data_IF_557395151144
#
_entry.id   IF_557395151144
#
_cell.length_a   1.000
_cell.length_b   1.000
_cell.length_c   1.000
_cell.angle_alpha   90.00
_cell.angle_beta   90.00
_cell.angle_gamma   90.00
#
_symmetry.space_group_name_H-M   'P 1'
#
loop_
_entity.id
_entity.type
_entity.pdbx_description
1 polymer ?
#
# COMPACT_ATOMS: atom_id res chain seq x y z
N UNK A 1 -53.44 4.28 93.80
CA UNK A 1 -53.28 4.82 92.96
C UNK A 1 -52.38 3.96 91.88
N UNK A 2 -52.17 3.37 90.96
CA UNK A 2 -51.33 2.88 90.42
C UNK A 2 -50.96 2.80 89.03
N UNK A 3 -50.54 3.33 88.48
CA UNK A 3 -50.08 3.32 86.69
C UNK A 3 -49.04 2.79 86.84
N UNK A 4 -49.15 1.43 86.04
CA UNK A 4 -48.24 0.41 85.12
C UNK A 4 -47.39 1.29 83.75
N UNK A 5 -46.50 1.07 83.92
CA UNK A 5 -45.60 1.43 82.67
C UNK A 5 -45.18 0.41 82.22
N UNK A 6 -45.48 0.16 80.77
CA UNK A 6 -45.43 -0.92 79.94
C UNK A 6 -44.04 -0.71 78.87
N UNK A 7 -42.46 -1.25 79.75
CA UNK A 7 -41.49 -1.27 78.24
C UNK A 7 -41.48 -1.71 77.38
N UNK A 8 -42.06 -1.22 75.71
CA UNK A 8 -41.46 -2.02 74.78
C UNK A 8 -39.90 -1.83 73.82
N UNK A 9 -39.63 -3.15 73.93
CA UNK A 9 -38.31 -3.03 73.63
C UNK A 9 -38.24 -3.24 72.11
N UNK A 10 -37.61 -2.24 71.66
CA UNK A 10 -37.64 -2.12 69.77
C UNK A 10 -35.79 -2.82 69.51
N UNK A 11 -36.17 -4.15 68.62
CA UNK A 11 -34.86 -4.97 68.57
C UNK A 11 -34.46 -4.33 67.14
N UNK A 12 -33.56 -3.67 67.11
CA UNK A 12 -32.69 -3.22 65.74
C UNK A 12 -31.95 -3.80 65.10
N UNK A 13 -32.21 -4.58 64.15
CA UNK A 13 -31.76 -5.71 63.26
C UNK A 13 -31.13 -4.89 62.33
N UNK A 14 -29.83 -4.73 62.44
CA UNK A 14 -28.81 -4.36 61.59
C UNK A 14 -28.35 -5.63 60.55
N UNK A 15 -28.94 -5.28 58.63
CA UNK A 15 -28.38 -6.21 58.35
C UNK A 15 -27.24 -5.47 57.49
N UNK A 16 -26.12 -6.36 57.72
CA UNK A 16 -24.85 -6.17 57.01
C UNK A 16 -25.23 -6.69 55.46
N UNK A 17 -25.17 -5.46 54.47
CA UNK A 17 -24.72 -6.18 53.08
C UNK A 17 -23.39 -5.94 53.02
N UNK A 18 -22.96 -7.32 52.74
CA UNK A 18 -21.93 -7.48 52.06
C UNK A 18 -21.59 -7.10 50.30
N UNK A 19 -21.52 -6.07 50.35
CA UNK A 19 -20.64 -5.20 48.62
C UNK A 19 -19.53 -5.90 48.37
N UNK A 20 -19.56 -7.37 48.20
CA UNK A 20 -18.57 -8.56 46.70
C UNK A 20 -18.39 -7.10 45.58
N UNK A 21 -16.96 -6.43 45.77
CA UNK A 21 -16.40 -6.10 44.92
C UNK A 21 -15.63 -7.52 44.24
N UNK A 22 -16.52 -7.71 43.23
CA UNK A 22 -15.90 -8.53 41.91
C UNK A 22 -15.08 -8.34 41.38
N UNK A 23 -13.49 -8.47 41.41
CA UNK A 23 -12.54 -8.19 40.75
C UNK A 23 -12.72 -8.66 39.18
N UNK A 24 -13.43 -7.88 38.27
CA UNK A 24 -13.17 -8.63 37.71
C UNK A 24 -11.79 -8.69 36.53
N UNK A 25 -10.92 -9.67 36.50
CA UNK A 25 -10.07 -9.66 36.14
C UNK A 25 -10.13 -9.76 34.56
N UNK A 26 -9.39 -8.72 34.23
CA UNK A 26 -9.57 -9.10 32.26
C UNK A 26 -8.78 -9.74 31.88
N UNK A 27 -9.38 -10.94 31.68
CA UNK A 27 -7.79 -11.77 31.01
C UNK A 27 -7.51 -10.71 29.75
N UNK A 28 -5.93 -10.65 30.08
CA UNK A 28 -5.45 -10.08 28.85
C UNK A 28 -5.36 -11.34 27.90
N UNK A 29 -5.83 -11.38 26.66
CA UNK A 29 -5.73 -12.50 25.42
C UNK A 29 -4.34 -11.80 25.37
N UNK A 30 -3.90 -12.57 24.79
CA UNK A 30 -1.82 -12.74 24.41
C UNK A 30 -3.10 -12.73 22.97
N UNK A 31 -2.15 -11.68 21.72
CA UNK A 31 -2.90 -10.79 20.71
C UNK A 31 -2.68 -12.82 19.81
N UNK A 32 -3.48 -12.65 18.94
CA UNK A 32 -3.61 -13.39 18.42
C UNK A 32 -2.02 -13.68 17.44
N UNK A 33 -1.55 -15.27 17.79
CA UNK A 33 -0.36 -15.40 16.63
C UNK A 33 -0.58 -15.11 15.34
N UNK A 34 0.36 -14.63 14.06
CA UNK A 34 0.30 -14.58 13.20
C UNK A 34 -0.15 -15.93 12.38
N UNK A 35 -1.22 -15.66 11.63
CA UNK A 35 -1.49 -16.69 10.97
C UNK A 35 -0.25 -17.12 9.51
N UNK A 36 0.39 -16.24 9.10
CA UNK A 36 1.61 -16.19 8.67
C UNK A 36 2.60 -16.09 9.34
N UNK A 37 3.86 -16.70 8.89
CA UNK A 37 5.31 -15.79 8.90
C UNK A 37 6.10 -15.93 7.53
N UNK A 38 6.83 -14.61 7.51
CA UNK A 38 7.66 -14.22 6.26
C UNK A 38 8.95 -15.18 7.04
N UNK A 39 9.51 -15.71 5.92
CA UNK A 39 10.91 -16.59 5.95
C UNK A 39 11.56 -15.94 5.03
N UNK A 40 12.75 -15.08 5.02
CA UNK A 40 13.45 -14.61 4.41
C UNK A 40 14.17 -15.51 3.79
N UNK A 41 14.37 -15.47 2.61
CA UNK A 41 15.50 -16.29 1.62
C UNK A 41 16.04 -16.17 0.83
N UNK A 42 15.99 -14.94 -0.17
CA UNK A 42 17.45 -14.46 -0.87
C UNK A 42 17.09 -12.93 -1.29
N UNK A 43 18.06 -11.89 -1.70
CA UNK A 43 18.40 -11.53 -2.03
C UNK A 43 18.83 -11.20 -3.50
N UNK A 44 18.37 -10.90 -4.52
CA UNK A 44 19.37 -10.37 -6.38
C UNK A 44 18.75 -9.35 -6.48
N UNK A 45 19.91 -8.70 -6.74
CA UNK A 45 19.96 -7.43 -7.96
C UNK A 45 20.02 -7.53 -9.21
N UNK A 46 19.16 -6.49 -9.89
CA UNK A 46 19.33 -6.18 -11.00
C UNK A 46 20.35 -5.20 -11.13
N UNK A 47 21.52 -4.80 -12.03
CA UNK A 47 22.50 -3.88 -11.90
C UNK A 47 21.55 -2.41 -12.68
N UNK A 48 21.96 -1.48 -12.05
CA UNK A 48 21.30 -0.02 -12.12
C UNK A 48 21.89 0.21 -13.34
N UNK A 49 22.83 -0.35 -13.59
CA UNK A 49 23.22 0.23 -15.53
C UNK A 49 22.81 -0.74 -17.01
N UNK A 50 21.64 -1.53 -16.24
CA UNK A 50 20.89 -2.59 -17.53
C UNK A 50 20.38 -1.77 -18.09
N UNK A 51 20.60 -1.92 -19.33
CA UNK A 51 19.95 -1.33 -20.67
C UNK A 51 18.90 -2.35 -21.00
N UNK A 52 17.65 -1.98 -21.50
CA UNK A 52 17.18 -2.60 -22.87
C UNK A 52 16.63 -2.30 -23.56
N UNK A 53 16.83 -2.80 -24.85
CA UNK A 53 16.27 -2.05 -26.23
C UNK A 53 16.21 -0.45 -25.48
N UNK A 54 17.69 -0.33 -25.98
CA UNK A 54 18.16 1.20 -25.18
C UNK A 54 17.91 2.30 -24.33
N UNK A 55 16.87 1.99 -23.45
CA UNK A 55 16.30 2.82 -22.27
C UNK A 55 16.43 2.02 -21.28
N UNK A 56 17.28 3.25 -19.96
CA UNK A 56 17.61 2.52 -18.70
C UNK A 56 16.91 1.51 -17.92
N UNK A 57 16.52 0.49 -17.45
CA UNK A 57 16.30 0.02 -16.53
C UNK A 57 16.08 0.07 -15.54
N UNK A 58 15.10 0.80 -14.67
CA UNK A 58 15.08 1.27 -13.45
C UNK A 58 13.51 1.97 -13.06
N UNK A 59 13.67 2.48 -12.24
CA UNK A 59 12.41 2.65 -11.20
C UNK A 59 11.45 2.19 -11.58
N UNK A 60 11.70 0.52 -10.95
CA UNK A 60 10.14 -0.59 -10.64
C UNK A 60 9.27 -0.30 -9.65
N UNK A 61 8.76 0.22 -9.64
CA UNK A 61 7.52 0.95 -8.43
C UNK A 61 6.82 -0.75 -8.48
N UNK A 62 6.27 -1.14 -9.58
CA UNK A 62 5.59 -2.03 -9.43
C UNK A 62 5.77 -3.34 -10.15
N UNK A 63 5.01 -4.46 -9.21
CA UNK A 63 5.75 -6.05 -10.18
C UNK A 63 4.15 -6.83 -9.94
N UNK A 64 3.83 -7.83 -10.74
CA UNK A 64 2.62 -8.59 -10.83
C UNK A 64 3.25 -9.94 -11.86
N UNK A 65 2.51 -10.80 -11.42
CA UNK A 65 3.08 -12.41 -11.58
C UNK A 65 1.92 -13.20 -12.39
N UNK A 66 1.63 -13.44 -14.09
CA UNK A 66 0.86 -13.78 -14.41
C UNK A 66 1.01 -14.95 -14.47
N UNK A 67 0.56 -15.77 -14.02
CA UNK A 67 0.70 -17.26 -13.88
C UNK A 67 0.00 -18.25 -15.25
N UNK A 68 -0.31 -17.46 -16.19
CA UNK A 68 -0.81 -18.01 -17.27
C UNK A 68 0.26 -18.52 -18.27
N UNK A 69 0.91 -17.12 -18.40
CA UNK A 69 2.61 -16.83 -19.17
C UNK A 69 3.42 -17.17 -18.72
N UNK A 70 3.79 -17.47 -17.43
CA UNK A 70 4.85 -17.54 -16.34
C UNK A 70 5.90 -16.66 -16.41
N UNK A 71 5.21 -15.33 -17.00
CA UNK A 71 5.88 -13.82 -16.65
C UNK A 71 5.88 -13.12 -15.91
N UNK A 72 6.59 -12.21 -15.61
CA UNK A 72 6.80 -10.67 -14.77
C UNK A 72 6.68 -9.93 -15.28
N UNK A 73 5.95 -9.05 -14.90
CA UNK A 73 5.84 -7.40 -15.26
C UNK A 73 5.97 -6.76 -13.97
N UNK A 74 6.73 -5.35 -14.92
CA UNK A 74 7.47 -4.25 -13.77
C UNK A 74 6.86 -3.31 -14.45
N UNK A 75 6.67 -2.67 -13.69
CA UNK A 75 6.55 -0.64 -14.75
C UNK A 75 7.39 0.14 -13.81
N UNK A 76 7.72 1.12 -14.38
CA UNK A 76 8.59 2.13 -14.44
C UNK A 76 8.39 3.52 -14.04
N UNK A 77 8.50 4.11 -12.87
CA UNK A 77 7.64 5.28 -12.50
C UNK A 77 8.43 6.23 -13.39
N UNK A 78 9.12 6.68 -14.30
CA UNK A 78 9.67 7.52 -15.02
C UNK A 78 8.66 7.95 -15.42
N UNK A 79 8.52 9.60 -15.34
CA UNK A 79 7.19 10.68 -15.73
C UNK A 79 7.81 10.64 -17.34
N UNK A 80 8.51 9.65 -18.36
CA UNK A 80 8.39 9.90 -19.29
C UNK A 80 10.04 10.76 -19.51
N UNK A 81 10.82 11.20 -18.79
CA UNK A 81 11.73 11.98 -18.95
C UNK A 81 13.43 11.21 -19.05
N UNK A 82 13.14 10.16 -19.22
CA UNK A 82 14.07 9.04 -18.81
C UNK A 82 14.22 8.57 -20.69
N UNK A 83 12.97 7.74 -20.44
CA UNK A 83 12.16 7.60 -21.77
C UNK A 83 10.28 7.54 -21.69
N UNK A 84 9.63 7.03 -22.81
CA UNK A 84 8.46 7.19 -22.45
C UNK A 84 7.88 6.12 -21.38
N UNK A 85 6.95 6.94 -20.62
CA UNK A 85 6.36 5.87 -19.55
C UNK A 85 5.81 4.25 -20.01
N UNK A 86 6.32 3.38 -19.56
CA UNK A 86 6.80 2.14 -19.82
C UNK A 86 6.53 0.72 -18.88
N UNK A 87 6.29 -0.53 -19.33
CA UNK A 87 6.56 -1.86 -18.60
C UNK A 87 7.36 -2.54 -19.12
N UNK A 88 7.72 -3.49 -18.34
CA UNK A 88 8.81 -4.39 -18.59
C UNK A 88 8.20 -5.63 -18.40
N UNK A 89 8.28 -7.14 -19.62
CA UNK A 89 8.15 -7.84 -19.55
C UNK A 89 9.06 -8.96 -19.00
N UNK A 90 9.47 -9.95 -18.32
CA UNK A 90 10.95 -10.43 -17.85
C UNK A 90 10.35 -12.24 -17.44
N UNK A 91 11.22 -13.23 -17.46
CA UNK A 91 11.42 -14.20 -17.02
C UNK A 91 12.21 -13.67 -15.41
N UNK A 92 11.71 -14.50 -14.32
CA UNK A 92 12.56 -14.97 -13.02
C UNK A 92 12.92 -16.41 -13.41
N UNK A 93 14.15 -16.57 -13.33
CA UNK A 93 14.28 -18.24 -13.28
C UNK A 93 14.76 -18.89 -11.93
N UNK A 94 14.30 -19.69 -11.43
CA UNK A 94 14.43 -20.08 -10.09
C UNK A 94 15.75 -21.28 -10.26
N UNK A 95 16.80 -21.89 -9.67
CA UNK A 95 17.37 -22.75 -9.42
C UNK A 95 17.07 -23.59 -7.87
N UNK A 96 16.74 -24.54 -7.32
CA UNK A 96 16.77 -25.12 -6.13
C UNK A 96 15.96 -23.81 -5.11
N UNK A 97 14.85 -23.67 -5.55
CA UNK A 97 13.91 -22.26 -5.12
C UNK A 97 14.37 -20.97 -4.54
N UNK A 98 15.92 -20.86 -5.10
CA UNK A 98 16.23 -19.36 -5.30
C UNK A 98 16.50 -18.82 -6.64
N UNK A 99 16.34 -17.06 -6.93
CA UNK A 99 16.10 -16.70 -8.11
C UNK A 99 17.44 -16.67 -8.65
N UNK A 100 18.18 -17.71 -9.75
CA UNK A 100 19.33 -17.27 -10.68
C UNK A 100 19.37 -16.61 -11.09
N UNK A 101 17.96 -15.91 -12.30
CA UNK A 101 18.32 -14.93 -12.92
C UNK A 101 17.63 -14.23 -13.68
N UNK A 102 17.46 -12.91 -13.73
CA UNK A 102 16.17 -12.42 -14.24
C UNK A 102 16.41 -12.22 -15.75
N UNK A 103 15.83 -12.47 -16.70
CA UNK A 103 15.97 -12.24 -17.93
C UNK A 103 14.70 -11.37 -18.46
N UNK A 104 15.18 -9.88 -19.10
CA UNK A 104 14.09 -9.30 -19.75
C UNK A 104 14.05 -10.17 -20.90
N UNK A 105 12.71 -9.79 -21.29
CA UNK A 105 11.73 -10.62 -22.37
C UNK A 105 10.98 -9.41 -23.38
N UNK A 106 10.78 -8.28 -23.05
CA UNK A 106 9.75 -7.45 -23.98
C UNK A 106 10.02 -5.87 -22.42
N UNK A 107 9.51 -4.75 -23.26
CA UNK A 107 9.23 -3.36 -23.15
C UNK A 107 8.13 -2.88 -23.99
N UNK A 108 6.94 -2.61 -23.19
CA UNK A 108 6.22 -2.21 -24.11
C UNK A 108 5.81 0.03 -23.42
N UNK A 109 5.79 0.59 -24.43
CA UNK A 109 5.36 2.17 -23.85
C UNK A 109 4.19 1.75 -23.54
N UNK A 110 3.52 2.74 -22.42
CA UNK A 110 2.17 2.95 -22.29
C UNK A 110 1.89 3.91 -22.87
N UNK A 111 0.90 3.86 -23.38
CA UNK A 111 0.01 5.15 -24.44
C UNK A 111 -1.52 5.74 -23.98
N UNK A 112 -1.63 7.11 -24.42
CA UNK A 112 -2.58 7.51 -24.28
C UNK A 112 -3.93 7.47 -25.25
N UNK A 113 -4.73 8.21 -25.02
CA UNK A 113 -6.07 8.10 -25.76
C UNK A 113 -6.18 7.92 -27.12
N UNK A 114 -5.25 8.58 -27.46
CA UNK A 114 -4.58 8.81 -29.06
C UNK A 114 -3.45 8.08 -29.50
N UNK A 115 -3.47 7.32 -29.39
CA UNK A 115 -2.45 6.13 -29.05
C UNK A 115 -0.94 6.58 -29.18
N UNK A 116 -0.37 7.64 -28.50
CA UNK A 116 0.41 8.02 -28.86
C UNK A 116 0.92 7.93 -27.35
N UNK A 117 2.51 7.84 -26.86
CA UNK A 117 2.99 8.17 -25.81
C UNK A 117 3.38 9.23 -25.04
N UNK A 118 2.73 9.12 -23.68
CA UNK A 118 2.78 10.35 -22.85
C UNK A 118 4.17 11.38 -22.82
N UNK A 119 3.75 12.27 -22.84
CA UNK A 119 5.12 13.51 -23.18
C UNK A 119 5.54 13.55 -22.10
N UNK A 120 7.38 13.84 -21.62
CA UNK A 120 7.84 14.28 -20.78
C UNK A 120 7.17 15.12 -19.25
N UNK A 121 7.42 15.14 -18.02
CA UNK A 121 6.83 15.98 -17.18
C UNK A 121 7.39 17.09 -17.54
N UNK A 122 9.28 17.01 -17.67
CA UNK A 122 9.82 18.54 -17.97
C UNK A 122 9.18 19.22 -19.12
N UNK A 123 8.69 19.00 -19.96
CA UNK A 123 8.33 19.59 -21.36
C UNK A 123 6.55 19.55 -21.25
N UNK A 124 6.55 18.91 -20.47
CA UNK A 124 4.34 18.88 -20.71
C UNK A 124 4.09 18.10 -19.46
N UNK A 125 3.82 19.03 -18.47
CA UNK A 125 3.19 18.67 -16.79
C UNK A 125 2.10 18.09 -16.91
N UNK A 126 0.98 18.28 -17.82
CA UNK A 126 -0.48 18.42 -17.33
C UNK A 126 -0.65 17.06 -18.45
N UNK A 127 -0.04 17.16 -19.52
CA UNK A 127 -0.23 15.56 -20.33
C UNK A 127 0.98 14.67 -20.09
N UNK A 128 1.50 15.01 -19.13
CA UNK A 128 2.82 13.48 -18.11
C UNK A 128 1.89 12.64 -17.62
N UNK A 129 1.90 11.83 -16.95
CA UNK A 129 1.95 10.51 -16.10
C UNK A 129 2.99 10.42 -15.15
N UNK A 130 2.55 9.62 -14.00
CA UNK A 130 3.29 9.08 -13.00
C UNK A 130 3.16 7.69 -12.69
N UNK A 131 3.80 6.42 -13.62
CA UNK A 131 2.94 5.26 -12.97
C UNK A 131 3.40 5.30 -11.91
N UNK A 132 2.56 4.24 -11.07
CA UNK A 132 3.38 3.65 -9.79
C UNK A 132 3.13 2.00 -9.66
N UNK A 133 1.83 1.62 -9.86
CA UNK A 133 1.57 0.30 -9.62
C UNK A 133 0.86 -0.10 -11.08
N UNK A 134 1.35 -1.60 -11.33
CA UNK A 134 0.80 -2.54 -12.13
C UNK A 134 -0.05 -3.99 -12.01
N UNK A 135 -0.85 -4.19 -12.57
CA UNK A 135 -1.56 -5.85 -12.48
C UNK A 135 -2.19 -5.88 -13.56
N UNK A 136 -2.11 -7.41 -13.76
CA UNK A 136 -2.21 -8.13 -15.10
C UNK A 136 -3.30 -9.34 -14.86
N UNK A 137 -4.51 -8.89 -15.45
CA UNK A 137 -5.10 -9.68 -15.80
C UNK A 137 -5.70 -10.30 -16.93
N UNK A 138 -5.19 -11.35 -17.59
CA UNK A 138 -6.06 -11.64 -19.02
C UNK A 138 -5.00 -11.00 -20.16
N UNK A 139 -5.77 -10.41 -20.33
CA UNK A 139 -5.16 -9.73 -22.09
C UNK A 139 -5.03 -8.27 -21.67
N UNK A 140 -5.18 -7.87 -20.52
CA UNK A 140 -5.13 -6.33 -19.86
C UNK A 140 -4.60 -6.34 -18.70
N UNK A 141 -3.70 -4.92 -18.90
CA UNK A 141 -3.39 -4.56 -17.62
C UNK A 141 -3.66 -3.36 -17.32
N UNK A 142 -4.14 -3.17 -16.11
CA UNK A 142 -4.12 -1.74 -15.08
C UNK A 142 -3.24 -1.44 -13.96
N UNK A 143 -2.82 -0.26 -14.73
CA UNK A 143 -1.56 0.29 -13.94
C UNK A 143 -2.36 2.03 -13.02
N UNK A 144 -1.84 2.26 -12.15
CA UNK A 144 -1.84 3.93 -11.81
C UNK A 144 -1.33 4.95 -11.78
N UNK A 145 -1.74 5.83 -11.58
CA UNK A 145 -1.32 7.08 -11.91
C UNK A 145 -1.28 7.87 -10.70
N UNK A 146 -0.17 8.55 -10.18
CA UNK A 146 -0.61 9.10 -8.92
C UNK A 146 -0.88 10.24 -8.88
N UNK A 147 -1.15 11.02 -10.50
CA UNK A 147 -1.25 12.68 -10.53
C UNK A 147 -0.48 13.74 -10.11
N UNK A 148 -0.97 15.16 -9.75
CA UNK A 148 0.15 15.39 -9.62
C UNK A 148 -0.69 17.06 -9.07
N UNK A 149 -0.50 17.41 -7.95
CA UNK A 149 -0.56 18.91 -7.22
C UNK A 149 0.38 20.02 -7.07
N UNK A 150 1.05 20.63 -7.95
CA UNK A 150 2.02 21.71 -8.32
C UNK A 150 0.67 22.88 -8.27
N UNK A 151 0.95 23.80 -6.67
CA UNK A 151 0.66 24.79 -6.84
C UNK A 151 1.90 26.10 -6.56
N UNK A 152 3.47 25.24 -7.22
CA UNK A 152 4.36 26.45 -7.11
C UNK A 152 4.42 27.93 -8.11
N UNK A 153 3.43 27.31 -9.09
CA UNK A 153 3.20 28.74 -10.53
C UNK A 153 2.46 29.66 -10.43
N UNK A 154 2.36 30.73 -11.28
CA UNK A 154 1.56 31.24 -11.31
C UNK A 154 0.06 30.68 -11.92
N UNK A 155 0.33 29.11 -12.05
CA UNK A 155 -1.21 28.57 -13.28
C UNK A 155 -0.59 27.64 -12.37
N UNK A 156 -1.60 26.94 -11.28
CA UNK A 156 -1.39 25.74 -11.01
C UNK A 156 -1.61 24.28 -11.59
N UNK A 157 -0.44 23.37 -11.65
CA UNK A 157 -0.93 21.39 -12.17
C UNK A 157 -2.08 20.54 -11.55
N UNK A 158 -3.29 20.96 -11.83
CA UNK A 158 -3.54 19.88 -11.11
C UNK A 158 -4.22 18.58 -11.77
N UNK A 159 -3.21 17.46 -11.44
CA UNK A 159 -3.80 16.26 -12.10
C UNK A 159 -3.99 14.92 -11.26
N UNK A 160 -5.42 14.92 -11.22
CA UNK A 160 -6.24 13.91 -10.80
C UNK A 160 -5.53 12.49 -10.93
N UNK A 161 -5.13 11.46 -9.56
CA UNK A 161 -5.08 10.18 -9.75
C UNK A 161 -6.07 9.30 -10.74
N UNK A 162 -5.23 8.59 -11.34
CA UNK A 162 -6.34 7.52 -12.46
C UNK A 162 -5.64 6.18 -12.30
N UNK A 163 -6.43 5.69 -13.11
CA UNK A 163 -6.02 4.20 -12.99
C UNK A 163 -6.91 3.84 -14.63
N UNK A 164 -5.65 3.52 -15.40
CA UNK A 164 -5.97 2.80 -17.01
C UNK A 164 -6.22 1.78 -17.30
N UNK A 165 -6.40 1.42 -18.60
CA UNK A 165 -6.18 0.06 -18.45
C UNK A 165 -5.87 -0.25 -19.93
N UNK A 166 -5.06 -1.03 -20.45
CA UNK A 166 -4.30 -1.23 -21.76
C UNK A 166 -3.92 -2.15 -21.44
N UNK A 167 -3.75 -2.77 -22.85
CA UNK A 167 -3.36 -4.30 -23.54
C UNK A 167 -2.21 -4.92 -23.46
N UNK A 168 -1.75 -5.67 -23.69
CA UNK A 168 -0.45 -6.11 -23.46
C UNK A 168 0.83 -5.42 -24.10
N UNK A 169 0.28 -4.93 -25.17
CA UNK A 169 1.39 -3.74 -25.88
C UNK A 169 1.64 -2.43 -25.56
N UNK A 170 0.45 -2.08 -24.60
CA UNK A 170 0.76 -0.84 -23.99
C UNK A 170 -0.21 0.18 -24.50
N UNK A 171 -1.60 -0.56 -24.80
CA UNK A 171 -2.13 0.44 -25.89
C UNK A 171 -3.40 0.71 -24.94
N UNK A 172 -4.20 1.99 -24.95
CA UNK A 172 -4.70 2.58 -24.30
C UNK A 172 -5.88 1.80 -24.68
N UNK A 173 -7.27 1.31 -23.20
CA UNK A 173 -8.34 0.45 -23.51
C UNK A 173 -9.61 1.35 -22.67
N UNK A 174 -8.71 2.35 -21.61
CA UNK A 174 -10.01 3.27 -21.40
C UNK A 174 -8.83 3.31 -19.74
N UNK A 175 -9.97 3.96 -18.76
CA UNK A 175 -9.85 4.17 -17.74
C UNK A 175 -11.13 3.98 -16.34
N UNK A 176 -11.11 3.86 -14.99
CA UNK A 176 -11.58 3.73 -13.89
C UNK A 176 -12.34 5.41 -13.89
N UNK A 177 -13.29 5.74 -13.32
CA UNK A 177 -14.26 6.49 -12.89
C UNK A 177 -13.96 6.77 -11.19
N UNK A 178 -13.13 7.58 -11.42
CA UNK A 178 -12.23 7.92 -9.71
C UNK A 178 -13.39 8.30 -9.02
N UNK A 179 -13.57 8.49 -7.65
CA UNK A 179 -14.52 9.05 -6.94
C UNK A 179 -14.14 10.47 -7.06
N UNK A 180 -15.03 11.75 -6.62
CA UNK A 180 -15.30 12.85 -6.81
C UNK A 180 -14.08 13.71 -5.49
N UNK A 181 -13.75 12.73 -4.40
CA UNK A 181 -13.14 12.75 -3.04
C UNK A 181 -11.97 13.02 -3.50
N UNK A 182 -11.29 12.42 -4.48
CA UNK A 182 -10.01 12.33 -4.49
C UNK A 182 -9.63 12.98 -6.00
N UNK A 183 -10.44 13.95 -6.71
CA UNK A 183 -10.22 14.92 -7.17
C UNK A 183 -9.46 15.93 -7.09
N UNK A 184 -7.90 16.18 -7.92
CA UNK A 184 -7.07 16.88 -7.48
C UNK A 184 -7.81 18.30 -7.43
N UNK A 185 -6.97 19.48 -6.92
CA UNK A 185 -7.69 20.94 -6.82
C UNK A 185 -7.21 22.07 -5.84
N UNK A 186 -7.09 22.62 -5.46
CA UNK A 186 -6.31 24.07 -4.82
C UNK A 186 -6.93 24.13 -3.43
N UNK A 187 -7.91 23.61 -3.23
CA UNK A 187 -8.55 24.18 -1.97
C UNK A 187 -7.71 22.76 -0.68
N UNK A 188 -8.32 23.05 0.63
CA UNK A 188 -8.31 21.80 1.55
C UNK A 188 -8.98 20.43 1.81
N UNK A 189 -8.88 19.94 0.34
CA UNK A 189 -9.51 18.55 0.29
C UNK A 189 -8.41 17.72 -1.16
N UNK A 190 -8.31 16.53 -0.73
CA UNK A 190 -8.25 15.77 -2.38
C UNK A 190 -6.69 15.17 -1.67
N UNK A 191 -6.07 14.49 -2.76
CA UNK A 191 -5.05 13.99 -2.66
C UNK A 191 -4.07 15.12 -2.56
N UNK A 192 -2.63 14.73 -1.73
CA UNK A 192 -1.61 15.29 -1.85
C UNK A 192 -0.69 15.50 -2.81
N UNK A 193 0.41 16.36 -2.94
CA UNK A 193 1.60 16.20 -4.27
C UNK A 193 1.83 14.43 -3.83
N UNK A 194 2.46 13.81 -4.23
CA UNK A 194 3.29 13.09 -3.82
C UNK A 194 2.68 12.26 -2.90
N UNK A 195 1.40 11.68 -3.20
CA UNK A 195 0.07 11.37 -2.04
C UNK A 195 -0.89 10.82 -2.79
N UNK A 196 -0.92 10.42 -3.99
CA UNK A 196 -1.86 9.89 -4.67
C UNK A 196 -2.34 8.14 -4.79
N UNK A 197 -2.33 7.57 -5.85
CA UNK A 197 -2.65 6.16 -5.92
C UNK A 197 -1.11 5.89 -5.89
N UNK A 198 -0.52 4.28 -5.25
CA UNK A 198 0.30 4.31 -5.57
C UNK A 198 0.44 2.45 -5.66
N UNK A 199 -0.43 1.65 -4.71
CA UNK A 199 -0.91 0.14 -4.97
C UNK A 199 -1.58 -0.20 -5.52
N UNK A 200 -1.88 -1.45 -6.19
CA UNK A 200 -3.33 -1.76 -7.16
C UNK A 200 -2.89 -3.43 -6.31
N UNK A 201 -3.99 -3.76 -6.23
CA UNK A 201 -4.63 -5.64 -6.37
C UNK A 201 -6.10 -5.83 -6.60
N UNK A 202 -5.76 -6.88 -7.60
CA UNK A 202 -7.00 -7.60 -8.17
C UNK A 202 -7.79 -8.39 -6.98
N UNK A 203 -9.00 -8.65 -6.32
CA UNK A 203 -9.09 -9.71 -5.87
C UNK A 203 -8.85 -11.11 -6.38
N UNK A 204 -9.06 -12.13 -5.81
CA UNK A 204 -8.57 -13.56 -6.11
C UNK A 204 -10.13 -14.13 -6.81
N UNK A 205 -11.38 -13.40 -6.81
CA UNK A 205 -12.18 -13.61 -8.09
C UNK A 205 -12.41 -13.27 -9.25
N UNK A 206 -11.44 -11.94 -9.61
CA UNK A 206 -11.41 -11.35 -10.87
C UNK A 206 -12.54 -10.18 -10.78
N UNK A 207 -13.12 -9.86 -10.04
CA UNK A 207 -14.07 -9.02 -9.79
C UNK A 207 -13.87 -7.87 -9.95
N UNK A 208 -13.01 -7.54 -8.42
CA UNK A 208 -12.65 -6.15 -8.34
C UNK A 208 -11.08 -5.64 -8.37
N UNK A 209 -11.03 -4.51 -8.67
CA UNK A 209 -9.53 -3.31 -8.65
C UNK A 209 -10.07 -2.86 -7.15
N UNK A 210 -8.67 -2.55 -6.65
CA UNK A 210 -8.23 -2.18 -5.22
C UNK A 210 -7.19 -1.02 -5.82
N UNK A 211 -7.22 0.05 -4.91
CA UNK A 211 -6.18 0.95 -5.04
C UNK A 211 -5.81 1.55 -3.77
N UNK A 212 -4.67 1.47 -3.34
CA UNK A 212 -4.57 2.23 -2.39
C UNK A 212 -3.89 4.34 -2.62
N UNK A 213 -4.34 4.89 -1.52
CA UNK A 213 -3.95 6.02 -1.54
C UNK A 213 -2.83 5.73 -0.32
N UNK A 214 -1.82 6.67 -1.21
CA UNK A 214 -0.75 6.66 -0.76
C UNK A 214 -0.55 7.04 1.09
N UNK A 215 -0.96 8.77 0.99
CA UNK A 215 -0.92 9.43 2.52
C UNK A 215 -2.43 9.43 2.16
N UNK A 216 -2.78 9.99 3.71
CA UNK A 216 -3.92 10.58 4.10
C UNK A 216 -4.15 11.86 3.02
N UNK A 217 -5.74 11.69 2.62
CA UNK A 217 -6.12 12.74 1.63
C UNK A 217 -6.22 14.67 2.93
N UNK A 218 -6.08 15.64 2.23
CA UNK A 218 -6.21 16.70 2.71
C UNK A 218 -7.16 16.62 4.20
N UNK A 219 -8.43 16.41 3.65
CA UNK A 219 -9.27 16.65 4.20
C UNK A 219 -9.46 15.16 5.35
N UNK A 220 -8.51 14.36 4.81
CA UNK A 220 -9.17 12.98 6.07
C UNK A 220 -7.99 13.25 7.38
N UNK A 221 -7.18 14.01 7.20
CA UNK A 221 -5.92 14.70 8.49
C UNK A 221 -4.79 14.85 8.00
N UNK A 222 -3.85 14.96 9.12
CA UNK A 222 -2.33 15.05 9.18
C UNK A 222 -1.96 13.51 8.41
N UNK A 223 -0.72 13.86 7.78
CA UNK A 223 0.27 13.35 7.60
C UNK A 223 0.60 12.00 8.64
N UNK A 224 1.42 11.32 8.62
CA UNK A 224 1.99 10.62 9.94
C UNK A 224 2.86 11.51 10.05
N UNK A 225 2.45 11.34 11.46
CA UNK A 225 3.87 11.60 12.75
C UNK A 225 4.95 10.77 13.40
N UNK A 226 6.24 11.24 14.37
CA UNK A 226 7.04 10.50 14.40
C UNK A 226 6.06 9.58 16.08
N UNK A 227 5.21 10.03 16.35
CA UNK A 227 4.65 10.03 17.89
C UNK A 227 3.23 9.33 17.53
N UNK A 228 2.44 9.79 16.40
CA UNK A 228 1.43 10.31 15.86
C UNK A 228 0.54 9.13 14.86
N UNK A 229 -0.06 8.07 15.17
CA UNK A 229 -0.16 6.93 13.87
C UNK A 229 -2.12 8.05 13.57
N UNK A 230 -2.26 8.92 13.64
CA UNK A 230 -3.49 9.59 12.74
C UNK A 230 -3.73 9.61 11.50
N UNK A 231 -2.60 9.33 10.53
CA UNK A 231 -2.73 8.90 9.28
C UNK A 231 -3.92 8.17 9.02
N UNK A 232 -5.16 8.30 8.53
CA UNK A 232 -5.76 7.34 7.67
C UNK A 232 -5.75 7.65 6.56
N UNK A 233 -5.87 6.82 5.82
CA UNK A 233 -5.44 6.51 4.28
C UNK A 233 -7.40 5.54 3.42
N UNK A 234 -7.28 5.85 2.47
CA UNK A 234 -8.37 5.13 1.54
C UNK A 234 -8.03 3.91 0.63
N UNK A 235 -8.51 3.00 0.96
CA UNK A 235 -8.55 1.62 -0.19
C UNK A 235 -9.77 1.95 -0.66
N UNK A 236 -9.96 2.07 -2.38
CA UNK A 236 -10.55 2.12 -2.89
C UNK A 236 -10.93 0.86 -3.47
N UNK A 237 -12.01 0.30 -3.96
CA UNK A 237 -12.67 -0.88 -4.70
C UNK A 237 -13.04 -0.02 -5.62
N UNK A 238 -12.62 -0.65 -7.01
CA UNK A 238 -13.89 -0.52 -8.32
C UNK A 238 -14.46 -1.97 -8.38
N UNK A 239 -15.04 -1.76 -9.33
CA UNK A 239 -15.89 -3.12 -10.07
C UNK A 239 -15.35 -3.16 -11.61
N UNK A 240 -13.99 -4.02 -11.86
CA UNK A 240 -13.38 -4.47 -12.96
C UNK A 240 -14.29 -4.17 -14.00
N UNK A 241 -15.44 -4.53 -14.10
CA UNK A 241 -16.57 -4.46 -15.15
C UNK A 241 -17.12 -3.16 -15.52
N UNK A 242 -17.37 -2.25 -15.00
CA UNK A 242 -18.28 -1.27 -14.86
C UNK A 242 -16.59 -0.02 -14.72
N UNK A 243 -15.90 -0.61 -14.39
CA UNK A 243 -15.23 0.43 -13.82
C UNK A 243 -15.26 2.10 -12.99
N UNK A 244 -16.29 1.35 -12.13
CA UNK A 244 -16.75 2.46 -11.28
C UNK A 244 -16.15 2.30 -9.64
N UNK A 245 -15.73 3.26 -8.69
CA UNK A 245 -15.45 2.93 -7.47
C UNK A 245 -17.04 2.49 -6.84
N UNK A 246 -17.10 1.53 -5.85
CA UNK A 246 -18.11 0.68 -5.48
C UNK A 246 -18.35 0.90 -4.01
N UNK A 247 -16.98 0.77 -3.38
CA UNK A 247 -16.76 1.00 -2.00
C UNK A 247 -15.46 1.69 -1.44
N UNK A 248 -15.23 2.22 -0.65
CA UNK A 248 -14.05 2.56 0.32
C UNK A 248 -14.18 2.08 1.70
N UNK A 249 -12.58 2.26 1.86
CA UNK A 249 -12.46 1.60 3.07
C UNK A 249 -11.02 1.95 3.92
N UNK A 250 -10.51 2.78 5.16
CA UNK A 250 -9.82 3.45 6.22
C UNK A 250 -8.91 2.57 6.72
N UNK A 251 -8.04 2.51 6.05
CA UNK A 251 -6.63 2.11 6.82
C UNK A 251 -6.18 2.87 7.38
N UNK A 252 -5.33 2.37 8.86
CA UNK A 252 -4.52 3.61 9.50
C UNK A 252 -2.65 3.14 9.25
N UNK A 253 -2.22 4.01 9.01
CA UNK A 253 -1.10 3.79 8.29
C UNK A 253 0.02 3.98 9.89
N UNK A 254 1.00 3.28 10.14
CA UNK A 254 1.99 3.33 11.26
C UNK A 254 2.38 4.79 11.36
N UNK A 255 2.85 5.28 12.74
CA UNK A 255 3.90 6.83 12.39
C UNK A 255 5.27 6.48 11.43
N UNK A 256 5.73 7.52 11.47
CA UNK A 256 7.29 7.36 10.80
C UNK A 256 8.11 6.55 11.74
N UNK A 257 8.72 5.21 10.85
CA UNK A 257 9.71 4.71 11.72
C UNK A 257 10.77 5.71 12.69
N UNK A 258 11.26 6.45 12.22
CA UNK A 258 12.31 7.15 12.86
C UNK A 258 12.77 9.03 12.78
N UNK A 259 13.59 9.48 13.57
CA UNK A 259 13.19 10.44 13.71
C UNK A 259 14.50 11.20 11.96
N UNK A 260 13.96 12.36 11.68
CA UNK A 260 14.61 12.92 10.33
C UNK A 260 16.17 13.49 10.97
N UNK A 261 17.05 13.83 9.86
CA UNK A 261 18.82 14.76 10.36
C UNK A 261 18.73 15.45 9.24
N UNK A 262 18.57 16.61 9.22
CA UNK A 262 18.46 17.70 10.05
C UNK A 262 16.61 17.77 10.58
N UNK A 263 16.26 18.18 11.57
CA UNK A 263 14.45 17.98 12.02
C UNK A 263 13.96 18.17 11.17
N UNK A 264 14.16 19.57 10.42
CA UNK A 264 13.20 20.18 9.33
C UNK A 264 13.17 19.16 7.71
N UNK A 265 13.82 18.14 8.12
CA UNK A 265 13.96 17.11 6.86
C UNK A 265 13.14 16.49 6.32
N UNK A 266 13.21 16.32 5.52
CA UNK A 266 11.81 15.41 4.80
C UNK A 266 11.73 13.81 5.50
N UNK A 267 10.32 13.62 5.63
CA UNK A 267 9.81 12.25 5.80
C UNK A 267 8.69 11.65 5.91
N UNK A 268 8.15 10.86 5.40
CA UNK A 268 7.01 10.33 4.98
C UNK A 268 6.67 8.71 5.73
N UNK A 269 5.63 8.48 5.90
CA UNK A 269 5.09 7.11 5.62
C UNK A 269 3.86 7.10 4.87
N UNK A 270 3.79 5.78 3.99
CA UNK A 270 2.73 5.64 3.21
C UNK A 270 2.74 4.20 2.78
N UNK A 271 1.71 3.96 2.12
CA UNK A 271 1.19 2.36 1.42
C UNK A 271 2.23 2.82 0.12
N UNK A 272 3.06 1.69 -0.17
CA UNK A 272 3.73 1.53 -1.55
C UNK A 272 2.66 0.58 -2.07
N UNK A 273 2.42 -0.58 -1.98
CA UNK A 273 1.63 -1.32 -2.35
C UNK A 273 0.83 -2.94 -1.44
N UNK A 274 0.00 -3.27 -2.31
CA UNK A 274 -0.82 -4.21 -1.82
C UNK A 274 -1.27 -5.49 -2.58
N UNK A 275 -1.43 -6.12 -1.81
CA UNK A 275 -1.50 -7.66 -2.17
C UNK A 275 -2.52 -8.46 -1.95
N UNK A 276 -3.79 -9.15 -2.70
CA UNK A 276 -4.33 -10.23 -1.65
C UNK A 276 -3.99 -11.42 -1.72
N UNK A 277 -3.83 -11.64 -0.24
CA UNK A 277 -3.66 -12.93 0.36
C UNK A 277 -4.64 -14.05 -0.05
N UNK A 278 -6.43 -14.00 0.20
CA UNK A 278 -6.81 -14.41 0.21
C UNK A 278 -8.08 -13.56 -0.22
N UNK A 279 -9.40 -14.10 -0.14
CA UNK A 279 -11.14 -13.35 -0.25
C UNK A 279 -11.03 -11.89 0.82
N UNK A 280 -10.95 -12.06 1.44
CA UNK A 280 -10.57 -10.86 2.98
C UNK A 280 -9.18 -10.53 3.11
N UNK A 281 -8.34 -10.53 3.07
CA UNK A 281 -6.99 -10.52 3.59
C UNK A 281 -6.36 -9.54 2.45
N UNK A 282 -5.90 -9.04 2.58
CA UNK A 282 -4.91 -7.67 1.96
C UNK A 282 -3.56 -7.48 2.39
N UNK A 283 -2.60 -7.68 1.98
CA UNK A 283 -1.18 -7.21 2.45
C UNK A 283 -0.91 -6.01 2.03
N UNK A 284 -0.63 -5.30 2.79
CA UNK A 284 -0.09 -4.27 2.70
C UNK A 284 1.39 -3.58 3.16
N UNK A 285 2.16 -2.60 2.22
CA UNK A 285 3.59 -2.48 2.43
C UNK A 285 3.46 -1.37 3.20
N UNK A 286 3.96 -0.71 4.07
CA UNK A 286 4.10 0.63 4.42
C UNK A 286 5.33 1.18 4.32
N UNK A 287 6.15 1.47 3.80
CA UNK A 287 7.03 2.35 3.91
C UNK A 287 7.62 3.61 3.84
N UNK A 288 8.61 3.40 4.79
CA UNK A 288 8.58 5.12 5.78
C UNK A 288 9.65 5.57 5.79
N UNK A 289 10.09 6.60 4.86
CA UNK A 289 11.78 7.11 4.95
C UNK A 289 11.44 8.56 5.89
N UNK A 290 12.94 8.37 6.12
CA UNK A 290 13.29 9.83 6.82
C UNK A 290 14.47 10.07 6.27
N UNK A 291 14.84 11.56 6.11
CA UNK A 291 16.13 12.20 6.12
C UNK A 291 16.96 11.98 6.71
N UNK A 292 18.58 11.62 6.22
CA UNK A 292 19.64 11.09 7.31
C UNK A 292 19.75 9.95 7.33
N UNK A 293 18.99 9.01 6.66
CA UNK A 293 18.73 7.58 6.71
C UNK A 293 19.10 7.17 5.00
N UNK A 294 19.93 5.75 5.01
CA UNK A 294 20.20 5.19 3.76
C UNK A 294 19.53 4.56 3.40
N UNK A 295 18.67 4.07 4.07
CA UNK A 295 17.51 2.61 4.13
C UNK A 295 15.98 3.52 4.46
N UNK A 296 14.92 3.18 3.57
CA UNK A 296 13.89 2.95 4.15
C UNK A 296 13.73 1.90 5.38
N UNK A 297 12.65 2.00 6.07
CA UNK A 297 11.67 1.25 6.97
C UNK A 297 10.50 0.18 6.38
N UNK A 298 10.56 -1.08 6.09
CA UNK A 298 9.28 -1.04 5.28
C UNK A 298 8.83 -2.41 6.57
N UNK A 299 7.38 -2.16 6.57
CA UNK A 299 6.56 -2.74 7.33
C UNK A 299 5.55 -3.50 6.53
N UNK A 300 5.18 -4.60 6.57
CA UNK A 300 4.23 -5.71 5.95
C UNK A 300 3.31 -5.55 6.73
N UNK A 301 2.31 -5.48 6.76
CA UNK A 301 0.98 -5.79 7.32
C UNK A 301 -0.46 -6.83 6.50
N UNK A 302 -0.89 -7.74 7.26
CA UNK A 302 -2.37 -8.45 6.65
C UNK A 302 -3.18 -7.03 6.90
N UNK A 303 -4.08 -6.92 6.43
CA UNK A 303 -5.21 -5.96 6.73
C UNK A 303 -6.62 -6.99 6.48
N UNK A 304 -7.37 -6.82 7.36
CA UNK A 304 -8.44 -7.88 7.29
C UNK A 304 -9.95 -7.05 6.61
N UNK A 305 -10.53 -7.37 5.54
CA UNK A 305 -11.86 -6.46 5.03
C UNK A 305 -12.84 -7.30 5.42
N UNK A 306 -13.02 -8.40 5.80
CA UNK A 306 -14.07 -9.23 6.34
C UNK A 306 -15.34 -8.20 6.56
N UNK A 307 -15.17 -7.15 8.04
CA UNK A 307 -16.44 -6.95 8.29
C UNK A 307 -16.04 -5.09 8.11
N UNK A 308 -15.38 -5.01 7.26
CA UNK A 308 -14.94 -3.57 6.64
C UNK A 308 -16.21 -2.45 6.41
N UNK A 309 -16.22 -1.36 7.12
CA UNK A 309 -17.28 -1.04 6.78
C UNK A 309 -16.92 0.06 5.64
N UNK A 310 -17.79 -0.09 5.00
CA UNK A 310 -18.08 1.41 3.68
C UNK A 310 -18.32 2.80 4.10
N UNK A 311 -16.97 3.54 3.82
CA UNK A 311 -16.66 4.75 3.91
C UNK A 311 -16.90 5.44 2.93
N UNK A 312 -17.64 5.38 1.56
CA UNK A 312 -17.84 5.80 0.21
C UNK A 312 -18.09 7.88 1.29
N UNK A 313 -19.24 7.21 1.79
CA UNK A 313 -20.14 8.77 2.18
C UNK A 313 -19.45 9.43 3.45
N UNK A 314 -18.64 9.03 3.92
CA UNK A 314 -17.95 9.95 4.58
C UNK A 314 -16.46 11.07 4.08
N UNK A 315 -16.54 12.58 3.99
CA UNK A 315 -16.13 13.22 3.67
C UNK A 315 -14.67 13.20 4.14
N UNK A 316 -14.79 13.04 5.52
CA UNK A 316 -13.47 13.53 6.33
C UNK A 316 -13.38 12.52 7.16
N UNK A 317 -11.85 11.49 7.45
CA UNK A 317 -11.71 10.59 8.41
C UNK A 317 -11.02 11.20 9.59
N UNK A 318 -10.51 12.20 9.75
CA UNK A 318 -10.23 12.98 10.54
C UNK A 318 -10.28 12.11 11.84
N UNK A 319 -9.50 11.86 12.74
CA UNK A 319 -10.06 11.40 14.14
C UNK A 319 -10.83 9.94 14.14
N UNK A 320 -11.16 9.50 13.15
CA UNK A 320 -12.17 8.05 12.80
C UNK A 320 -10.97 7.14 12.87
N UNK A 321 -10.46 6.86 13.67
CA UNK A 321 -9.74 5.62 14.16
C UNK A 321 -10.61 4.15 14.38
N UNK A 322 -11.92 4.87 14.62
CA UNK A 322 -12.75 3.88 14.77
C UNK A 322 -13.21 2.89 13.77
N UNK A 323 -13.63 3.33 12.00
CA UNK A 323 -13.58 2.85 10.72
C UNK A 323 -12.21 2.25 10.28
N UNK A 324 -10.86 2.23 10.81
CA UNK A 324 -9.84 1.28 10.40
C UNK A 324 -10.41 0.19 10.66
N UNK A 325 -9.62 -0.39 8.79
CA UNK A 325 -10.12 -2.04 9.12
C UNK A 325 -9.06 -2.65 10.18
N UNK A 326 -9.07 -3.74 10.87
CA UNK A 326 -7.64 -4.25 11.98
C UNK A 326 -7.14 -4.91 10.60
N UNK A 327 -5.41 -4.31 11.48
CA UNK A 327 -4.15 -4.75 10.34
C UNK A 327 -3.27 -5.65 11.77
N UNK A 328 -2.31 -6.43 11.27
CA UNK A 328 -1.42 -6.97 11.98
C UNK A 328 -0.23 -7.09 11.30
N UNK A 329 1.33 -6.50 12.06
CA UNK A 329 2.23 -6.93 11.51
C UNK A 329 3.22 -7.99 11.19
N UNK A 330 3.41 -8.73 10.26
CA UNK A 330 3.68 -9.77 9.76
C UNK A 330 5.43 -9.77 9.65
N UNK A 331 5.73 -8.79 9.12
CA UNK A 331 6.79 -8.27 8.83
C UNK A 331 7.91 -6.80 9.23
N UNK A 332 8.96 -6.41 9.69
CA UNK A 332 9.34 -5.41 9.38
C UNK A 332 10.72 -5.93 8.87
N UNK A 333 11.29 -4.94 7.75
CA UNK A 333 12.25 -5.76 7.25
C UNK A 333 13.05 -5.21 7.72
N UNK A 334 13.31 -4.17 8.55
CA UNK A 334 14.43 -3.92 9.30
C UNK A 334 15.06 -5.42 10.47
N UNK A 335 14.21 -5.97 10.86
CA UNK A 335 14.72 -6.88 11.67
C UNK A 335 15.53 -8.01 10.97
N UNK A 336 15.44 -7.68 9.56
CA UNK A 336 16.70 -8.62 8.75
C UNK A 336 17.69 -8.21 8.93
N UNK A 337 18.36 -6.85 9.30
CA UNK A 337 19.83 -6.44 9.61
C UNK A 337 20.01 -6.32 8.09
N UNK A 338 19.64 -6.00 7.22
CA UNK A 338 20.35 -5.88 5.78
C UNK A 338 19.93 -4.72 5.15
N UNK A 339 20.21 -4.04 4.01
CA UNK A 339 20.33 -3.19 3.02
C UNK A 339 19.14 -3.38 2.44
N UNK A 340 17.66 -2.10 3.01
CA UNK A 340 16.79 -2.40 2.30
C UNK A 340 16.51 -1.38 1.12
N UNK A 341 16.43 -1.02 0.49
CA UNK A 341 15.87 0.16 -0.74
C UNK A 341 14.11 0.16 -0.12
N UNK A 342 14.06 1.05 -1.22
CA UNK A 342 12.61 1.80 -1.29
C UNK A 342 11.69 0.86 -2.04
N UNK A 343 11.12 0.12 -1.50
CA UNK A 343 10.17 -1.37 -1.64
C UNK A 343 8.68 -0.80 -1.96
N UNK A 344 8.75 -0.74 -3.34
CA UNK A 344 7.59 -0.76 -3.88
C UNK A 344 6.78 -1.44 -4.61
N UNK A 345 6.90 -2.68 -4.58
CA UNK A 345 6.02 -3.79 -5.55
C UNK A 345 6.29 -4.59 -4.76
N UNK A 346 4.72 -5.74 -4.92
CA UNK A 346 5.05 -7.33 -4.54
C UNK A 346 3.99 -7.82 -5.33
N UNK A 347 4.27 -8.97 -5.11
CA UNK A 347 3.59 -10.52 -6.28
C UNK A 347 4.47 -11.61 -5.86
N UNK A 348 3.16 -12.29 -5.79
CA UNK A 348 3.88 -14.29 -5.82
C UNK A 348 4.62 -14.58 -6.42
N UNK A 349 5.34 -15.51 -5.97
CA UNK A 349 6.34 -16.40 -7.08
C UNK A 349 6.05 -17.88 -7.09
N UNK A 350 7.31 -18.09 -7.52
CA UNK A 350 6.80 -20.05 -7.25
C UNK A 350 6.62 -20.77 -6.27
N UNK A 351 5.66 -21.88 -6.03
CA UNK A 351 5.85 -22.12 -4.30
C UNK A 351 7.13 -22.95 -4.14
N UNK A 352 7.46 -22.89 -3.02
CA UNK A 352 8.57 -23.34 -2.12
C UNK A 352 8.86 -24.45 -2.40
N UNK A 353 10.32 -25.27 -1.71
CA UNK A 353 10.40 -26.28 -1.45
C UNK A 353 9.37 -27.17 -0.41
N UNK A 354 8.57 -26.59 0.18
CA UNK A 354 7.83 -27.19 1.16
C UNK A 354 6.37 -27.14 0.38
N UNK A 355 6.04 -26.67 -0.30
CA UNK A 355 4.97 -26.02 -1.21
C UNK A 355 4.23 -24.88 -0.91
N UNK A 356 4.86 -24.06 0.12
CA UNK A 356 4.23 -22.75 0.58
C UNK A 356 4.61 -21.99 -0.31
N UNK A 357 3.65 -20.79 -1.05
CA UNK A 357 3.77 -19.39 -1.35
C UNK A 357 5.06 -18.98 -1.24
N UNK A 358 5.57 -18.64 -2.44
CA UNK A 358 6.41 -17.05 -2.15
C UNK A 358 6.02 -15.76 -2.42
N UNK A 359 6.51 -15.03 -1.69
CA UNK A 359 6.43 -13.69 -2.04
C UNK A 359 7.89 -12.86 -2.57
N UNK A 360 7.67 -12.12 -3.95
CA UNK A 360 9.04 -11.18 -4.11
C UNK A 360 8.40 -10.12 -3.63
N UNK A 361 9.48 -9.45 -3.53
CA UNK A 361 9.02 -7.60 -3.15
C UNK A 361 10.17 -7.01 -4.32
N UNK A 362 10.07 -5.95 -4.97
CA UNK A 362 10.84 -4.82 -5.68
C UNK A 362 10.95 -3.53 -5.47
N UNK A 363 12.54 -3.41 -5.47
CA UNK A 363 12.17 -2.25 -4.99
C UNK A 363 13.12 -1.21 -6.21
N UNK A 364 12.32 0.18 -6.54
CA UNK A 364 12.47 1.48 -7.05
C UNK A 364 13.94 2.06 -6.73
N UNK A 365 14.98 1.99 -7.86
CA UNK A 365 16.08 2.50 -7.89
C UNK A 365 16.55 4.10 -7.88
N UNK A 366 15.16 4.75 -8.04
CA UNK A 366 15.09 5.85 -8.18
C UNK A 366 15.86 6.59 -9.42
N UNK A 367 16.03 5.69 -10.48
CA UNK A 367 17.01 6.25 -11.58
C UNK A 367 19.07 6.15 -10.72
N UNK A 368 18.84 6.37 -9.45
CA UNK A 368 19.89 6.97 -8.63
C UNK A 368 21.02 5.99 -8.37
N UNK A 369 22.28 6.22 -8.73
CA UNK A 369 23.32 5.03 -9.02
C UNK A 369 23.54 4.50 -7.58
N UNK A 370 23.06 5.24 -6.21
CA UNK A 370 23.28 4.98 -5.11
C UNK A 370 22.22 3.93 -4.27
N UNK A 371 20.96 3.79 -5.33
CA UNK A 371 19.96 3.34 -5.41
C UNK A 371 20.15 1.42 -6.16
N UNK A 372 19.30 0.90 -5.74
CA UNK A 372 19.14 -0.71 -6.06
C UNK A 372 17.94 -0.95 -6.39
N UNK A 373 17.83 -2.20 -7.11
CA UNK A 373 16.54 -2.88 -7.87
C UNK A 373 17.04 -4.07 -7.19
N UNK A 374 16.34 -4.10 -6.22
CA UNK A 374 16.37 -5.55 -5.34
C UNK A 374 15.52 -6.35 -5.84
N UNK A 375 15.45 -7.50 -5.84
CA UNK A 375 14.08 -8.68 -5.58
C UNK A 375 14.55 -9.26 -4.34
N UNK A 376 13.42 -9.57 -3.41
CA UNK A 376 13.70 -9.71 -1.89
C UNK A 376 12.78 -11.28 -2.36
N UNK A 377 13.22 -12.05 -1.88
CA UNK A 377 12.32 -12.97 -1.98
C UNK A 377 11.90 -13.98 -0.28
N UNK A 378 10.88 -14.23 -0.51
CA UNK A 378 10.43 -14.71 0.70
C UNK A 378 9.69 -15.73 1.11
N UNK A 379 9.31 -16.90 1.82
CA UNK A 379 8.48 -17.84 1.71
C UNK A 379 7.57 -17.71 2.88
N UNK A 380 6.28 -17.36 2.65
CA UNK A 380 5.05 -17.34 3.55
C UNK A 380 4.70 -18.56 4.03
N UNK A 381 4.62 -18.79 5.29
CA UNK A 381 4.39 -20.10 5.61
C UNK A 381 2.98 -19.60 6.62
N UNK A 382 2.30 -20.89 6.39
CA UNK A 382 1.00 -20.53 7.17
C UNK A 382 1.05 -21.62 8.99
N UNK A 383 0.95 -20.55 9.48
CA UNK A 383 1.04 -21.27 11.08
C UNK A 383 -0.43 -22.02 11.44
#
# INVERSE_FOLDING_TARGET
MASFFSKSALGLLVVFYLAGTGCSTSRVTAPPRPEYEFNFLQEYIIPNNTLFKNTPVGGLSGIDYDSVTGSYFSISDDRSDLAPARFYTYDIRFKNYLIDSVLLRDMHYLRNQENQPFPPFRDDKPGSVDPEALRVMGPKIFWSDEGLRDLSGKNPVLITPRIFVADREGNYEGSFKVPDILQMQEGEKGPRNNGGFEGLAISPDGKSLFASVEEPLINDGHRAGLHDSSGIVRLIKFDIRSRKAVAQYAYQIEPIAHPVIPENGFRVNGISDILFLNHHQLLVIERSYSTGRITCTIKVFIADLEHAEDISSIFSLAGRKDLAIPKKLLLNMDDLKRFTDNIEGVTFGPKGANGDPTLIFISDNNFNPLERTQLLLFELKRK
#
